data_IF_454983530410
#
_entry.id   IF_454983530410
#
_cell.length_a   1.000
_cell.length_b   1.000
_cell.length_c   1.000
_cell.angle_alpha   90.00
_cell.angle_beta   90.00
_cell.angle_gamma   90.00
#
_symmetry.space_group_name_H-M   'P 1'
#
loop_
_entity.id
_entity.type
_entity.pdbx_description
1 polymer ?
#
# COMPACT_ATOMS: atom_id res chain seq x y z
N UNK A 1 10.77 -7.52 8.83
CA UNK A 1 9.53 -6.22 9.34
C UNK A 1 8.91 -7.31 9.66
N UNK A 2 8.84 -7.47 11.52
CA UNK A 2 7.65 -8.03 11.87
C UNK A 2 6.25 -7.56 11.74
N UNK A 3 5.49 -8.58 12.02
CA UNK A 3 3.96 -8.79 11.61
C UNK A 3 2.86 -7.50 12.58
N UNK A 4 3.65 -6.98 13.67
CA UNK A 4 3.50 -5.90 14.66
C UNK A 4 3.34 -4.31 13.82
N UNK A 5 4.46 -4.05 12.85
CA UNK A 5 4.97 -2.95 12.54
C UNK A 5 4.14 -2.72 11.18
N UNK A 6 3.45 -3.42 10.52
CA UNK A 6 2.26 -3.18 9.04
C UNK A 6 0.84 -3.27 10.14
N UNK A 7 0.78 -3.98 11.32
CA UNK A 7 -0.53 -3.18 11.47
C UNK A 7 -0.26 -1.74 12.27
N UNK A 8 0.79 -1.18 12.93
CA UNK A 8 0.93 -0.02 13.25
C UNK A 8 1.04 1.06 11.77
N UNK A 9 1.19 0.36 11.13
CA UNK A 9 1.01 1.38 9.57
C UNK A 9 -0.47 1.78 9.46
N UNK A 10 -1.08 0.31 9.57
CA UNK A 10 -2.59 0.58 9.41
C UNK A 10 -3.30 1.04 10.15
N UNK A 11 -2.71 0.96 11.65
CA UNK A 11 -3.45 2.11 12.28
C UNK A 11 -3.01 3.51 12.43
N UNK A 12 -1.89 4.03 12.03
CA UNK A 12 -1.75 5.22 11.96
C UNK A 12 -2.14 5.93 10.51
N UNK A 13 -2.48 4.80 9.39
CA UNK A 13 -2.55 5.60 8.19
C UNK A 13 -4.27 5.48 8.44
N UNK A 14 -5.49 4.74 9.24
CA UNK A 14 -6.35 4.87 9.54
C UNK A 14 -7.02 6.31 10.66
N UNK A 15 -5.68 6.41 11.37
CA UNK A 15 -6.38 7.63 12.48
C UNK A 15 -5.92 8.83 11.15
N UNK A 16 -5.00 8.68 10.80
CA UNK A 16 -4.43 9.97 10.03
C UNK A 16 -5.84 10.01 8.88
N UNK A 17 -6.62 9.11 8.44
CA UNK A 17 -7.79 9.52 7.28
C UNK A 17 -8.82 9.85 8.26
N UNK A 18 -8.97 9.60 9.04
CA UNK A 18 -10.07 10.10 9.97
C UNK A 18 -9.66 11.29 10.31
N UNK A 19 -8.72 11.71 10.78
CA UNK A 19 -7.87 13.47 10.85
C UNK A 19 -8.30 14.29 9.83
N UNK A 20 -7.97 13.30 8.46
CA UNK A 20 -8.03 14.21 7.48
C UNK A 20 -9.58 14.51 7.09
N UNK A 21 -10.40 13.37 7.13
CA UNK A 21 -11.90 13.16 6.75
C UNK A 21 -12.85 14.38 7.53
N UNK A 22 -12.53 14.64 8.75
CA UNK A 22 -12.88 15.78 9.70
C UNK A 22 -12.76 17.28 9.48
N UNK A 23 -11.57 16.82 8.30
CA UNK A 23 -11.19 18.74 7.97
C UNK A 23 -11.98 18.90 6.76
N UNK A 24 -11.88 17.63 5.73
CA UNK A 24 -12.59 17.87 4.43
C UNK A 24 -13.93 17.89 4.61
N UNK A 25 -14.54 17.42 5.48
CA UNK A 25 -16.54 16.97 5.40
C UNK A 25 -16.41 17.85 7.18
N UNK A 26 -16.57 19.34 7.20
CA UNK A 26 -16.48 19.71 8.29
C UNK A 26 -17.94 19.84 8.30
N UNK A 27 -18.80 19.92 9.71
CA UNK A 27 -19.65 19.73 9.86
C UNK A 27 -20.95 21.04 9.55
N UNK A 28 -20.15 22.10 9.73
CA UNK A 28 -21.07 23.31 8.68
C UNK A 28 -19.81 23.60 7.48
N UNK A 29 -20.87 24.09 6.24
CA UNK A 29 -20.04 24.35 5.03
C UNK A 29 -19.13 25.36 5.29
N UNK A 30 -18.09 25.47 4.94
CA UNK A 30 -16.75 25.96 4.57
C UNK A 30 -17.11 27.43 3.78
N UNK A 31 -16.94 29.01 4.33
CA UNK A 31 -17.25 29.68 3.61
C UNK A 31 -16.21 29.89 1.84
N UNK A 32 -16.35 30.07 0.95
CA UNK A 32 -15.64 29.76 -0.37
C UNK A 32 -14.74 30.53 0.01
N UNK A 33 -13.27 30.15 -0.45
CA UNK A 33 -12.10 30.95 0.07
C UNK A 33 -11.52 31.81 -1.62
N UNK A 34 -11.22 32.91 -1.64
CA UNK A 34 -11.42 33.38 -2.86
C UNK A 34 -9.91 33.15 -3.44
N UNK A 35 -8.62 33.36 -2.65
CA UNK A 35 -7.48 33.47 -2.64
C UNK A 35 -6.84 31.65 -3.57
N UNK A 36 -6.24 32.09 -4.60
CA UNK A 36 -5.99 30.51 -5.78
C UNK A 36 -5.13 30.17 -4.51
N UNK A 37 -3.52 31.17 -4.30
CA UNK A 37 -2.62 30.68 -3.32
C UNK A 37 -2.85 29.44 -2.33
N UNK A 38 -3.60 30.17 -1.31
CA UNK A 38 -4.48 29.64 0.03
C UNK A 38 -4.89 28.34 -0.62
N UNK A 39 -5.84 28.02 -1.60
CA UNK A 39 -6.37 27.33 -1.98
C UNK A 39 -5.54 25.71 -2.43
N UNK A 40 -4.69 26.36 -3.18
CA UNK A 40 -3.33 25.80 -3.69
C UNK A 40 -2.72 25.25 -2.69
N UNK A 41 -2.13 25.85 -1.59
CA UNK A 41 -1.52 25.20 -0.59
C UNK A 41 -2.37 23.73 0.24
N UNK A 42 -3.51 24.27 0.64
CA UNK A 42 -4.57 23.42 1.43
C UNK A 42 -4.22 22.05 0.09
N UNK A 43 -4.72 22.08 -0.89
CA UNK A 43 -5.03 21.26 -1.79
C UNK A 43 -3.58 20.31 -2.30
N UNK A 44 -2.40 20.97 -1.85
CA UNK A 44 -1.07 20.25 -2.19
C UNK A 44 -0.50 19.67 -0.97
N UNK A 45 -0.97 19.90 0.08
CA UNK A 45 -1.06 19.76 1.84
C UNK A 45 -1.67 18.58 2.02
N UNK A 46 -3.09 18.31 1.23
CA UNK A 46 -3.97 17.16 1.49
C UNK A 46 -3.39 16.10 0.52
N UNK A 47 -3.31 16.56 -0.65
CA UNK A 47 -2.56 15.33 -1.78
C UNK A 47 -1.17 14.80 -1.12
N UNK A 48 -0.38 15.38 -0.58
CA UNK A 48 0.93 15.02 -0.22
C UNK A 48 0.34 14.35 1.43
N UNK A 49 -0.20 14.38 2.28
CA UNK A 49 -1.09 13.28 2.79
C UNK A 49 -1.68 12.00 2.50
N UNK A 50 -2.65 12.61 1.52
CA UNK A 50 -3.42 11.18 1.06
C UNK A 50 -2.30 10.23 0.14
N UNK A 51 -0.69 10.53 -0.06
CA UNK A 51 0.58 9.92 -0.99
C UNK A 51 0.62 9.40 0.38
N UNK A 52 1.28 9.87 1.58
CA UNK A 52 1.79 9.25 2.57
C UNK A 52 0.72 8.17 3.15
N UNK A 53 -0.40 8.44 3.30
CA UNK A 53 -1.40 7.47 4.27
C UNK A 53 -1.79 6.43 2.96
N UNK A 54 -1.40 6.43 1.50
CA UNK A 54 -1.52 5.99 0.47
C UNK A 54 -0.22 4.35 0.41
N UNK A 55 0.92 4.91 0.71
CA UNK A 55 2.27 4.50 0.83
C UNK A 55 2.21 3.25 1.98
N UNK A 56 1.53 3.98 3.21
CA UNK A 56 1.38 2.94 4.47
C UNK A 56 0.36 2.20 4.08
N UNK A 57 -0.71 2.25 3.22
CA UNK A 57 -1.48 1.22 3.23
C UNK A 57 -1.71 0.36 2.25
N UNK A 58 -0.37 0.86 1.11
CA UNK A 58 -0.02 -0.48 0.86
C UNK A 58 1.10 -1.25 0.48
N UNK A 59 1.73 -0.55 1.32
CA UNK A 59 2.69 -1.60 2.86
C UNK A 59 2.04 -2.81 3.23
N UNK A 60 1.42 -2.07 3.93
CA UNK A 60 0.36 -2.71 5.27
C UNK A 60 -0.49 -3.90 4.18
N UNK A 61 -0.89 -3.88 3.04
CA UNK A 61 -1.55 -4.83 2.36
C UNK A 61 -0.97 -5.15 1.92
N UNK A 62 0.01 -5.19 1.39
CA UNK A 62 1.28 -6.57 1.00
C UNK A 62 1.55 -7.53 2.07
N UNK A 63 2.05 -7.28 2.77
CA UNK A 63 2.32 -7.74 4.14
C UNK A 63 1.30 -8.42 5.25
N UNK A 64 0.03 -8.11 4.86
CA UNK A 64 -1.20 -8.52 5.81
C UNK A 64 -1.67 -10.08 5.10
N UNK A 65 -1.37 -11.17 6.19
CA UNK A 65 -1.98 -12.45 5.70
C UNK A 65 -3.01 -12.69 5.86
N UNK A 66 -4.12 -11.91 6.95
CA UNK A 66 -5.34 -12.25 7.46
C UNK A 66 -6.02 -11.59 6.19
N UNK A 67 -7.08 -12.94 6.06
CA UNK A 67 -7.90 -12.68 4.96
C UNK A 67 -8.78 -11.45 4.83
N UNK A 68 -9.70 -11.45 5.87
CA UNK A 68 -11.20 -10.21 6.20
C UNK A 68 -10.26 -9.48 5.77
N UNK A 69 -9.43 -9.28 7.19
CA UNK A 69 -8.44 -7.59 6.91
C UNK A 69 -8.18 -7.30 6.12
N UNK A 70 -7.12 -7.91 5.47
CA UNK A 70 -6.88 -7.61 3.77
C UNK A 70 -8.02 -7.21 2.96
N UNK A 71 -9.03 -7.86 2.36
CA UNK A 71 -10.41 -7.17 2.06
C UNK A 71 -11.02 -5.80 2.47
N UNK A 72 -11.24 -5.50 3.89
CA UNK A 72 -11.08 -4.15 4.12
C UNK A 72 -10.24 -2.90 3.90
N UNK A 73 -8.43 -3.73 3.98
CA UNK A 73 -7.55 -2.73 3.28
C UNK A 73 -7.67 -2.85 2.40
N UNK A 74 -7.79 -3.55 1.08
CA UNK A 74 -8.06 -3.65 -0.22
C UNK A 74 -9.13 -2.26 -0.35
N UNK A 75 -10.56 -2.36 0.38
CA UNK A 75 -11.73 -1.55 0.09
C UNK A 75 -10.77 0.14 0.33
N UNK A 76 -9.98 0.24 1.49
CA UNK A 76 -9.63 1.70 1.79
C UNK A 76 -8.29 1.79 1.06
N UNK A 77 -7.31 1.28 0.57
CA UNK A 77 -6.89 1.53 -0.46
C UNK A 77 -7.36 1.67 -1.93
N UNK A 78 -8.30 1.33 -2.22
CA UNK A 78 -8.77 2.40 -2.87
C UNK A 78 -9.65 3.28 -3.60
N UNK A 79 -10.29 3.63 -2.44
CA UNK A 79 -10.66 4.47 -1.88
C UNK A 79 -10.15 5.89 -1.40
N UNK A 80 -8.65 5.50 -1.00
CA UNK A 80 -7.48 6.23 -0.73
C UNK A 80 -7.31 6.46 -2.39
N UNK A 81 -6.85 5.70 -2.25
CA UNK A 81 -6.07 6.21 -4.86
C UNK A 81 -6.91 7.23 -5.18
N UNK A 82 -8.49 6.92 -5.09
CA UNK A 82 -9.71 7.73 -5.84
C UNK A 82 -9.71 9.03 -5.19
N UNK A 83 -9.12 9.34 -4.22
CA UNK A 83 -9.10 10.61 -3.22
C UNK A 83 -8.35 11.32 -3.53
N UNK A 84 -7.18 10.48 -4.02
CA UNK A 84 -5.78 11.27 -4.50
C UNK A 84 -5.79 11.40 -5.47
N UNK A 85 -6.57 10.96 -6.34
CA UNK A 85 -6.46 11.54 -7.68
C UNK A 85 -7.62 12.52 -8.39
N UNK A 86 -8.88 12.56 -6.98
CA UNK A 86 -9.74 13.70 -7.33
C UNK A 86 -8.96 14.89 -7.04
N UNK A 87 -8.31 14.88 -5.68
CA UNK A 87 -7.41 16.14 -5.25
C UNK A 87 -6.34 16.60 -6.10
N UNK A 88 -5.92 15.69 -6.78
CA UNK A 88 -4.83 16.06 -7.82
C UNK A 88 -5.79 16.44 -8.92
N UNK A 89 -6.55 16.19 -9.51
CA UNK A 89 -7.87 16.53 -11.02
C UNK A 89 -7.89 18.38 -10.25
N UNK A 90 -8.56 18.27 -9.07
CA UNK A 90 -8.36 19.84 -8.54
C UNK A 90 -7.27 20.59 -8.58
N UNK A 91 -6.54 20.18 -8.04
CA UNK A 91 -4.80 20.86 -8.26
C UNK A 91 -4.57 21.53 -9.80
N UNK A 92 -4.94 20.14 -10.50
CA UNK A 92 -4.94 20.69 -12.15
C UNK A 92 -5.62 21.70 -12.58
N UNK A 93 -6.91 21.18 -12.43
CA UNK A 93 -7.81 22.20 -12.23
C UNK A 93 -7.81 23.51 -11.85
N UNK A 94 -7.17 23.82 -11.13
CA UNK A 94 -7.01 25.48 -10.24
C UNK A 94 -5.82 25.99 -11.43
N UNK A 95 -4.75 25.67 -11.52
CA UNK A 95 -3.18 25.96 -12.15
C UNK A 95 -3.27 25.95 -13.70
N UNK A 96 -4.22 25.01 -13.92
CA UNK A 96 -4.42 24.21 -15.54
C UNK A 96 -2.98 24.12 -16.02
N UNK A 97 -2.45 23.18 -15.23
CA UNK A 97 -0.76 22.56 -15.31
C UNK A 97 -1.07 21.11 -14.58
N UNK A 98 -0.58 20.21 -15.13
CA UNK A 98 -0.18 18.59 -14.63
C UNK A 98 1.08 18.84 -13.46
N UNK A 99 2.33 19.92 -13.98
CA UNK A 99 3.15 19.55 -13.19
C UNK A 99 3.16 20.70 -12.18
N UNK A 100 3.25 20.04 -10.96
CA UNK A 100 3.53 21.06 -9.63
C UNK A 100 4.67 20.71 -8.49
N UNK A 101 4.99 22.27 -8.43
CA UNK A 101 6.33 22.10 -7.33
C UNK A 101 6.04 22.13 -5.50
N UNK A 102 6.51 21.20 -4.79
CA UNK A 102 5.82 21.04 -3.53
C UNK A 102 7.02 21.45 -2.59
N UNK A 103 8.36 21.97 -3.05
CA UNK A 103 9.57 22.43 -2.64
C UNK A 103 9.31 22.74 -1.34
N UNK A 104 8.41 23.68 -0.75
CA UNK A 104 8.21 24.63 0.25
C UNK A 104 7.62 23.96 1.09
N UNK A 105 6.28 22.71 0.98
CA UNK A 105 5.27 22.48 1.56
C UNK A 105 6.15 21.24 1.83
N UNK A 106 6.78 20.93 1.28
CA UNK A 106 7.78 19.33 1.41
C UNK A 106 8.67 19.72 2.70
N UNK A 107 9.54 21.27 2.34
CA UNK A 107 10.20 21.42 3.38
C UNK A 107 9.48 21.89 4.82
N UNK A 108 8.03 22.40 4.66
CA UNK A 108 7.34 22.92 6.22
C UNK A 108 7.53 21.26 6.60
N UNK A 109 6.78 20.32 5.85
CA UNK A 109 6.33 18.73 6.49
C UNK A 109 7.71 18.13 7.08
N UNK A 110 9.20 18.61 6.87
CA UNK A 110 10.26 17.92 6.31
C UNK A 110 10.23 16.73 6.08
N UNK A 111 9.86 16.41 5.03
CA UNK A 111 9.12 15.38 3.76
C UNK A 111 10.79 15.46 2.42
N UNK A 112 11.41 14.30 2.10
CA UNK A 112 11.46 14.40 0.61
C UNK A 112 11.22 14.37 -0.48
N UNK A 113 11.50 14.12 -1.59
CA UNK A 113 10.69 13.72 -2.36
C UNK A 113 10.34 12.32 -2.99
N UNK A 114 11.42 11.63 -1.82
CA UNK A 114 10.81 9.88 -2.11
C UNK A 114 9.60 9.36 -1.37
N UNK A 115 9.45 10.62 -0.48
CA UNK A 115 8.49 10.30 0.57
C UNK A 115 7.08 10.56 -0.62
N UNK A 116 6.90 11.33 -1.59
CA UNK A 116 5.93 11.72 -2.21
C UNK A 116 5.72 10.86 -3.67
N UNK A 117 7.00 9.94 -3.67
CA UNK A 117 6.70 8.76 -4.74
C UNK A 117 5.25 8.44 -4.43
N UNK A 118 4.61 7.70 -5.67
CA UNK A 118 3.81 6.88 -5.74
C UNK A 118 3.92 5.46 -5.55
N UNK A 119 3.99 4.59 -5.23
CA UNK A 119 4.36 3.08 -5.35
C UNK A 119 3.09 2.78 -5.96
N UNK A 120 3.42 1.79 -7.00
CA UNK A 120 2.53 0.99 -7.61
C UNK A 120 2.12 -0.31 -6.83
N UNK A 121 0.81 -0.19 -6.25
CA UNK A 121 0.11 -1.38 -5.83
C UNK A 121 0.51 -2.63 -6.07
N UNK A 122 1.23 -3.54 -5.67
CA UNK A 122 1.66 -5.11 -5.58
C UNK A 122 0.27 -6.04 -5.95
N UNK A 123 -0.88 -5.54 -5.47
CA UNK A 123 -1.75 -6.60 -5.53
C UNK A 123 -2.59 -6.26 -7.78
N UNK A 124 -2.36 -5.17 -8.20
CA UNK A 124 -2.44 -5.27 -9.26
C UNK A 124 -1.82 -6.65 -9.98
N UNK A 125 -0.56 -6.80 -9.69
CA UNK A 125 0.02 -8.23 -10.67
C UNK A 125 -0.95 -9.51 -9.79
N UNK A 126 -0.86 -9.77 -8.82
CA UNK A 126 -1.44 -10.48 -7.99
C UNK A 126 -2.90 -11.00 -8.55
N UNK A 127 -4.09 -9.75 -7.89
CA UNK A 127 -5.14 -10.45 -8.86
C UNK A 127 -5.45 -10.70 -10.67
N UNK A 128 -4.48 -10.10 -11.24
CA UNK A 128 -3.98 -10.33 -12.51
C UNK A 128 -3.31 -11.67 -12.76
N UNK A 129 -3.00 -12.42 -12.16
CA UNK A 129 -1.93 -13.64 -12.31
C UNK A 129 -2.22 -14.75 -12.67
N UNK A 130 -3.44 -15.19 -12.64
CA UNK A 130 -4.02 -15.82 -13.20
C UNK A 130 -4.48 -15.60 -14.58
N UNK A 131 -5.21 -14.34 -15.19
CA UNK A 131 -5.40 -13.88 -16.25
C UNK A 131 -3.67 -13.69 -17.07
N UNK A 132 -2.63 -13.62 -16.59
CA UNK A 132 -1.40 -13.45 -17.15
C UNK A 132 -0.61 -14.45 -17.53
N UNK A 133 -0.89 -15.38 -16.20
CA UNK A 133 -0.64 -16.97 -16.61
C UNK A 133 -1.45 -17.58 -17.89
N UNK A 134 -2.87 -17.69 -18.34
CA UNK A 134 -3.70 -18.08 -19.29
C UNK A 134 -3.29 -17.29 -20.76
N UNK A 135 -2.98 -16.20 -20.54
CA UNK A 135 -2.32 -15.20 -21.51
C UNK A 135 -1.21 -16.10 -22.09
N UNK A 136 -0.06 -16.41 -21.16
CA UNK A 136 1.36 -16.77 -21.56
C UNK A 136 1.34 -18.05 -22.14
N UNK A 137 0.16 -19.00 -21.26
CA UNK A 137 -0.33 -20.34 -22.00
C UNK A 137 -0.65 -20.32 -23.43
N UNK A 138 -1.74 -19.01 -23.78
CA UNK A 138 -2.04 -18.90 -24.99
C UNK A 138 -0.92 -18.71 -26.10
N UNK A 139 0.35 -17.53 -25.53
CA UNK A 139 1.41 -17.08 -26.34
C UNK A 139 2.12 -18.18 -26.54
N UNK A 140 2.45 -18.76 -25.31
CA UNK A 140 3.08 -20.16 -25.56
C UNK A 140 2.44 -21.02 -26.75
N UNK A 141 0.94 -21.63 -27.20
CA UNK A 141 0.90 -21.99 -28.06
C UNK A 141 0.46 -21.62 -28.98
N UNK A 142 0.91 -20.43 -29.33
CA UNK A 142 1.21 -19.52 -30.92
C UNK A 142 2.47 -19.66 -31.16
N UNK A 143 3.06 -19.30 -30.30
CA UNK A 143 4.92 -19.50 -30.58
C UNK A 143 5.09 -21.09 -30.88
N UNK A 144 4.06 -22.17 -29.99
CA UNK A 144 4.68 -23.50 -30.52
C UNK A 144 4.09 -23.64 -31.91
N UNK A 145 2.95 -23.24 -32.61
CA UNK A 145 2.37 -23.26 -33.67
C UNK A 145 3.29 -22.56 -34.93
N UNK A 146 3.90 -21.25 -34.53
CA UNK A 146 4.48 -20.39 -35.71
C UNK A 146 6.24 -21.16 -35.92
N UNK A 147 6.43 -21.94 -34.75
CA UNK A 147 7.76 -22.83 -35.03
C UNK A 147 9.19 -21.64 -34.16
N UNK A 148 10.04 -21.99 -34.32
CA UNK A 148 11.58 -21.58 -34.18
C UNK A 148 11.44 -20.66 -35.33
N UNK A 149 11.56 -19.16 -34.51
CA UNK A 149 11.77 -18.12 -36.37
C UNK A 149 13.27 -18.43 -36.48
N UNK A 150 13.82 -19.05 -37.36
CA UNK A 150 15.34 -19.05 -37.54
C UNK A 150 15.80 -18.14 -38.04
N UNK A 151 15.49 -16.91 -37.05
CA UNK A 151 16.47 -16.02 -37.48
C UNK A 151 17.50 -16.57 -37.18
N UNK A 152 18.50 -16.93 -37.81
CA UNK A 152 20.00 -17.61 -38.14
C UNK A 152 20.56 -16.20 -37.10
N UNK A 153 20.40 -16.33 -35.81
CA UNK A 153 21.60 -15.08 -35.25
C UNK A 153 22.49 -15.09 -35.97
N UNK A 154 23.18 -13.62 -36.80
CA UNK A 154 23.14 -13.33 -37.70
C UNK A 154 25.37 -13.24 -37.07
N UNK A 155 26.07 -14.89 -36.68
CA UNK A 155 26.84 -15.00 -35.91
C UNK A 155 27.89 -13.72 -36.26
N UNK A 156 28.71 -12.94 -35.38
CA UNK A 156 29.73 -11.82 -35.56
C UNK A 156 30.70 -12.56 -36.46
N UNK A 157 31.25 -11.63 -37.69
CA UNK A 157 32.15 -12.16 -38.27
C UNK A 157 33.80 -12.31 -37.15
N UNK A 158 34.68 -12.79 -37.49
CA UNK A 158 35.85 -13.06 -36.70
C UNK A 158 36.00 -11.61 -36.94
N UNK A 159 36.36 -11.24 -38.06
CA UNK A 159 36.87 -9.62 -38.44
C UNK A 159 35.96 -8.45 -37.61
N UNK A 160 34.37 -8.61 -37.23
CA UNK A 160 33.60 -7.85 -36.22
C UNK A 160 34.21 -7.72 -34.82
N UNK A 161 34.54 -8.91 -34.77
CA UNK A 161 34.87 -9.41 -32.95
C UNK A 161 35.97 -9.17 -32.71
N UNK A 162 37.40 -9.57 -33.92
CA UNK A 162 38.45 -8.47 -33.69
C UNK A 162 38.53 -6.88 -33.63
N UNK A 163 37.59 -6.30 -34.45
CA UNK A 163 37.25 -4.81 -34.94
C UNK A 163 36.83 -4.13 -33.34
N UNK A 164 35.95 -4.86 -32.85
CA UNK A 164 35.57 -4.42 -31.26
C UNK A 164 36.57 -4.52 -30.06
N UNK A 165 37.04 -5.83 -29.83
CA UNK A 165 38.30 -5.86 -29.03
C UNK A 165 39.22 -4.69 -29.03
N UNK A 166 39.61 -4.46 -30.57
CA UNK A 166 40.61 -3.57 -30.40
C UNK A 166 40.17 -1.99 -30.64
N UNK A 167 38.35 -1.35 -30.53
CA UNK A 167 38.32 -0.30 -30.84
C UNK A 167 38.03 0.01 -28.75
N UNK A 168 37.48 -1.01 -28.14
CA UNK A 168 37.43 -1.21 -26.70
C UNK A 168 38.59 -0.73 -25.70
N UNK A 169 39.89 -1.64 -26.54
CA UNK A 169 41.38 -1.33 -25.83
C UNK A 169 42.11 -0.16 -25.99
N UNK A 170 41.62 0.29 -27.39
CA UNK A 170 41.95 1.74 -27.82
C UNK A 170 41.51 2.77 -26.74
N UNK A 171 39.75 2.25 -26.54
CA UNK A 171 39.45 3.29 -25.35
C UNK A 171 39.89 3.32 -23.82
N UNK A 172 40.15 1.53 -23.56
CA UNK A 172 41.06 2.08 -22.21
C UNK A 172 42.20 2.43 -22.06
N UNK A 173 43.10 2.42 -22.75
CA UNK A 173 44.40 2.86 -23.22
C UNK A 173 44.20 4.39 -23.08
N UNK A 174 42.92 5.12 -23.71
CA UNK A 174 42.94 6.63 -24.25
C UNK A 174 42.62 7.26 -22.71
N UNK A 175 41.65 6.45 -21.82
CA UNK A 175 41.04 6.41 -20.41
C UNK A 175 42.45 6.68 -19.30
N UNK A 176 43.46 5.99 -19.92
CA UNK A 176 44.41 5.54 -18.86
C UNK A 176 45.32 6.74 -19.02
N UNK A 177 45.41 6.91 -20.44
CA UNK A 177 45.95 8.01 -20.32
C UNK A 177 45.67 9.70 -20.10
N UNK A 178 44.14 10.13 -20.37
CA UNK A 178 44.09 10.45 -19.94
C UNK A 178 43.88 11.13 -18.10
N UNK A 179 43.99 9.82 -17.24
CA UNK A 179 43.64 9.58 -15.74
C UNK A 179 45.42 10.25 -15.67
N UNK A 180 46.17 9.85 -16.33
CA UNK A 180 47.91 10.39 -16.23
C UNK A 180 48.07 11.69 -16.81
N UNK A 181 47.87 12.37 -17.75
CA UNK A 181 47.52 13.58 -18.10
C UNK A 181 47.00 14.44 -17.04
N UNK A 182 45.90 13.73 -16.36
CA UNK A 182 45.01 15.03 -15.29
C UNK A 182 46.10 14.86 -14.28
N UNK A 183 46.72 13.68 -13.82
CA UNK A 183 47.61 14.33 -12.71
C UNK A 183 48.45 14.76 -12.75
N UNK A 184 49.57 14.88 -13.94
CA UNK A 184 50.54 15.37 -14.23
C UNK A 184 49.74 17.64 -14.56
N UNK A 185 48.60 17.45 -14.82
CA UNK A 185 48.32 18.96 -14.24
C UNK A 185 48.00 19.27 -13.58
N UNK A 186 47.73 18.61 -12.52
CA UNK A 186 47.09 19.07 -11.13
C UNK A 186 48.28 19.01 -10.32
N UNK A 187 49.52 18.07 -10.76
CA UNK A 187 50.96 18.59 -9.92
C UNK A 187 51.57 19.62 -10.45
N UNK A 188 51.51 20.03 -11.73
CA UNK A 188 52.02 21.66 -12.42
C UNK A 188 51.12 22.61 -11.37
N UNK A 189 50.31 22.53 -11.15
CA UNK A 189 49.08 23.40 -11.24
C UNK A 189 49.40 23.33 -9.26
N UNK A 190 49.89 22.77 -8.80
CA UNK A 190 50.51 22.34 -7.12
C UNK A 190 51.63 23.46 -7.54
N UNK A 191 52.93 23.31 -8.26
CA UNK A 191 54.03 23.64 -8.23
C UNK A 191 53.74 24.92 -8.76
N UNK A 192 52.87 25.17 -9.70
CA UNK A 192 52.75 27.06 -9.86
C UNK A 192 51.96 27.91 -8.62
N UNK A 193 51.13 27.24 -8.19
CA UNK A 193 50.37 27.57 -6.74
C UNK A 193 51.59 27.67 -5.36
N UNK A 194 52.10 26.89 -5.37
CA UNK A 194 53.52 26.74 -4.57
C UNK A 194 54.79 28.08 -4.78
N UNK A 195 54.82 28.19 -6.08
CA UNK A 195 55.98 28.79 -6.47
C UNK A 195 55.30 30.37 -6.20
N UNK A 196 54.14 30.72 -6.36
CA UNK A 196 53.08 31.81 -5.96
C UNK A 196 53.21 32.25 -4.62
N UNK A 197 52.53 30.97 -4.02
CA UNK A 197 52.93 31.55 -2.59
C UNK A 197 54.44 31.64 -2.17
N UNK A 198 54.60 33.12 -1.93
CA UNK A 198 55.69 33.05 -1.11
C UNK A 198 56.24 32.81 0.11
N UNK A 199 57.20 33.22 0.79
CA UNK A 199 57.92 32.19 1.63
C UNK A 199 56.88 31.92 2.87
N UNK A 200 56.86 31.58 3.62
CA UNK A 200 56.05 30.89 4.50
C UNK A 200 55.87 32.04 5.91
N UNK A 201 54.41 32.29 6.22
CA UNK A 201 54.66 33.68 6.97
C UNK A 201 54.60 33.18 8.61
N UNK A 202 54.50 32.41 8.85
CA UNK A 202 54.44 31.19 9.95
C UNK A 202 55.57 31.03 10.32
N UNK A 203 56.26 31.04 11.59
CA UNK A 203 57.26 30.06 12.21
C UNK A 203 56.81 28.45 11.84
N UNK A 204 57.83 27.26 11.53
CA UNK A 204 57.42 26.30 11.13
C UNK A 204 56.81 25.25 12.85
N UNK A 205 57.21 25.98 13.75
CA UNK A 205 57.26 25.39 15.38
C UNK A 205 55.52 25.37 15.62
N UNK A 206 55.49 26.57 14.72
CA UNK A 206 54.16 27.36 15.54
C UNK A 206 52.99 27.18 14.67
N UNK A 207 53.28 26.66 13.45
CA UNK A 207 52.46 25.96 12.16
C UNK A 207 52.36 24.56 12.48
N UNK A 208 52.90 24.02 12.71
CA UNK A 208 53.41 22.95 13.01
C UNK A 208 52.31 22.38 14.59
N UNK A 209 52.59 23.38 15.77
CA UNK A 209 51.30 23.37 16.48
C UNK A 209 49.94 23.23 16.22
N UNK A 210 49.71 24.53 15.32
CA UNK A 210 48.29 24.48 14.89
C UNK A 210 48.02 23.54 14.05
N UNK A 211 48.69 23.00 12.97
CA UNK A 211 48.37 21.32 12.52
C UNK A 211 48.04 20.45 13.45
N UNK A 212 48.90 20.27 14.49
CA UNK A 212 48.88 19.15 15.33
C UNK A 212 47.97 19.17 16.52
N UNK A 213 47.56 20.64 16.64
CA UNK A 213 46.06 20.91 17.57
C UNK A 213 44.69 20.48 16.77
N UNK A 214 44.60 20.74 15.36
CA UNK A 214 44.05 19.97 14.68
C UNK A 214 43.53 18.94 14.42
N UNK A 215 44.42 18.25 14.14
CA UNK A 215 44.64 17.27 13.57
C UNK A 215 44.26 16.09 14.98
N UNK A 216 45.04 16.35 16.04
CA UNK A 216 44.48 15.60 17.36
C UNK A 216 43.05 16.15 17.85
N UNK A 217 42.37 16.82 17.91
CA UNK A 217 40.97 16.96 18.13
C UNK A 217 40.58 16.24 16.42
N UNK A 218 40.24 16.33 15.89
CA UNK A 218 40.03 16.03 14.99
C UNK A 218 39.80 14.12 15.66
N UNK A 219 41.13 13.78 15.37
CA UNK A 219 41.34 12.27 15.97
C UNK A 219 40.49 11.87 17.28
N UNK A 220 40.58 12.48 17.96
CA UNK A 220 39.79 13.04 19.32
C UNK A 220 38.00 12.29 19.01
N UNK A 221 37.97 13.39 18.14
CA UNK A 221 36.49 13.57 18.17
C UNK A 221 36.04 12.71 17.51
N UNK A 222 37.05 11.69 16.29
CA UNK A 222 36.80 10.28 15.38
C UNK A 222 36.70 9.19 16.85
N UNK A 223 37.57 9.37 17.62
CA UNK A 223 37.66 7.96 18.27
C UNK A 223 36.14 8.31 19.20
N UNK A 224 36.16 9.39 20.08
CA UNK A 224 35.01 10.27 21.47
C UNK A 224 33.84 9.25 20.10
N UNK A 225 33.30 9.85 19.31
CA UNK A 225 31.93 9.05 18.23
C UNK A 225 32.06 8.02 18.26
N UNK A 226 33.41 6.98 17.60
CA UNK A 226 32.89 5.67 18.17
C UNK A 226 32.83 4.80 19.30
N UNK A 227 33.58 5.57 20.24
CA UNK A 227 33.80 5.23 21.81
C UNK A 227 32.08 5.26 22.09
N UNK A 228 31.20 6.24 21.52
CA UNK A 228 29.87 6.35 21.70
C UNK A 228 28.94 5.82 21.27
N UNK A 229 29.29 5.52 20.18
CA UNK A 229 28.46 4.26 18.84
C UNK A 229 28.74 2.92 19.48
N UNK A 230 29.72 2.28 19.82
CA UNK A 230 29.98 1.28 20.66
C UNK A 230 29.18 0.84 21.90
N UNK A 231 29.17 2.28 22.60
CA UNK A 231 28.68 2.45 23.98
C UNK A 231 26.86 2.39 23.82
N UNK A 232 26.16 3.06 23.04
CA UNK A 232 25.21 2.77 22.64
C UNK A 232 24.48 1.63 22.00
N UNK A 233 25.53 1.03 21.25
CA UNK A 233 25.02 -0.47 21.28
C UNK A 233 24.82 -1.61 22.56
N UNK A 234 26.44 -1.10 22.83
CA UNK A 234 26.09 -1.80 24.63
C UNK A 234 25.02 -1.77 25.58
N UNK A 235 24.49 -0.42 25.83
CA UNK A 235 23.49 -0.30 26.38
C UNK A 235 22.41 -0.52 25.74
N UNK A 236 22.68 -1.00 24.73
CA UNK A 236 20.54 -1.42 23.53
C UNK A 236 20.18 0.11 23.45
N UNK A 237 20.69 1.12 23.47
CA UNK A 237 20.08 2.13 22.99
C UNK A 237 19.94 2.41 21.10
N UNK A 238 20.96 1.68 20.76
CA UNK A 238 21.06 1.73 19.28
C UNK A 238 21.27 0.06 18.76
N UNK A 239 20.30 -0.51 17.97
CA UNK A 239 20.43 -1.78 17.48
C UNK A 239 21.43 -1.36 16.42
N UNK A 240 22.58 -2.21 16.94
CA UNK A 240 23.62 -2.25 16.02
C UNK A 240 22.90 -3.32 14.76
N UNK A 241 22.53 -2.86 13.83
CA UNK A 241 22.14 -4.00 12.31
C UNK A 241 23.80 -4.80 12.49
N UNK A 242 23.38 -6.00 13.49
CA UNK A 242 24.65 -6.75 12.98
C UNK A 242 24.41 -7.72 11.58
N UNK A 243 24.29 -7.22 10.91
CA UNK A 243 24.64 -7.97 9.63
C UNK A 243 25.95 -7.54 8.34
N UNK A 244 26.53 -6.15 8.92
CA UNK A 244 27.22 -5.35 8.32
C UNK A 244 28.76 -6.04 8.18
N UNK A 245 29.17 -6.94 9.23
CA UNK A 245 30.69 -7.32 9.61
C UNK A 245 30.46 -8.59 8.93
N UNK A 246 30.14 -9.45 8.68
CA UNK A 246 30.58 -10.43 8.14
C UNK A 246 29.81 -10.43 6.73
N UNK A 247 30.91 -10.75 5.34
CA UNK A 247 31.20 -11.13 4.42
C UNK A 247 30.30 -9.90 3.37
N UNK A 248 31.34 -10.31 1.68
CA UNK A 248 30.54 -9.40 1.49
C UNK A 248 29.24 -9.98 0.70
N UNK A 249 27.94 -9.18 1.25
CA UNK A 249 26.99 -9.82 0.83
C UNK A 249 27.09 -8.81 -0.35
N UNK A 250 26.55 -9.07 -1.76
CA UNK A 250 26.66 -8.40 -2.81
C UNK A 250 24.83 -7.75 -2.58
N UNK A 251 24.72 -6.57 -3.20
CA UNK A 251 23.19 -6.31 -2.99
C UNK A 251 22.06 -6.88 -3.72
N UNK A 252 22.91 -7.68 -4.47
CA UNK A 252 21.65 -8.92 -5.20
C UNK A 252 21.42 -10.25 -4.31
N UNK A 253 22.29 -10.38 -3.52
CA UNK A 253 21.78 -11.33 -2.12
C UNK A 253 20.97 -10.67 -1.35
N UNK A 254 20.61 -9.76 -1.05
CA UNK A 254 20.05 -8.99 -0.25
C UNK A 254 18.77 -8.60 -0.93
N UNK A 255 18.72 -8.43 -2.24
CA UNK A 255 17.29 -8.31 -3.42
C UNK A 255 17.04 -9.69 -2.97
N UNK A 256 17.66 -10.93 -2.96
CA UNK A 256 17.19 -12.16 -3.21
C UNK A 256 16.39 -12.87 -2.13
N UNK A 257 16.96 -12.57 -0.90
CA UNK A 257 16.52 -13.05 0.17
C UNK A 257 15.10 -12.21 0.53
N UNK A 258 15.27 -10.88 -0.10
CA UNK A 258 13.48 -10.25 -0.04
C UNK A 258 13.06 -10.41 -0.86
N UNK A 259 13.17 -11.12 -1.75
CA UNK A 259 12.26 -11.65 -2.76
C UNK A 259 11.61 -12.86 -2.08
N UNK A 260 12.57 -13.54 -1.74
CA UNK A 260 12.27 -14.81 -0.83
C UNK A 260 11.45 -14.75 0.31
N UNK A 261 11.60 -13.96 1.07
CA UNK A 261 10.74 -13.60 2.20
C UNK A 261 9.20 -13.06 1.33
N UNK A 262 9.23 -12.64 0.48
CA UNK A 262 7.88 -11.86 -0.68
C UNK A 262 7.08 -13.57 -0.78
N UNK A 263 7.76 -14.07 -1.23
CA UNK A 263 7.06 -15.50 -1.85
C UNK A 263 6.22 -16.18 -0.84
N UNK A 264 7.25 -16.24 0.54
CA UNK A 264 6.47 -16.94 1.29
C UNK A 264 5.70 -16.57 2.27
N UNK A 265 5.20 -15.14 1.69
CA UNK A 265 4.32 -13.98 2.44
C UNK A 265 2.90 -14.41 1.52
N UNK A 266 3.24 -14.32 -0.04
CA UNK A 266 1.73 -14.75 -0.58
C UNK A 266 1.82 -16.07 -1.12
N UNK A 267 2.88 -17.00 -0.18
CA UNK A 267 2.51 -18.45 -0.12
C UNK A 267 1.12 -18.14 1.10
N UNK A 268 1.82 -17.73 1.68
CA UNK A 268 1.22 -17.92 3.72
C UNK A 268 -0.48 -16.93 3.29
N UNK A 269 -0.42 -16.33 2.33
CA UNK A 269 -1.74 -15.12 2.02
C UNK A 269 -2.37 -16.39 1.33
N UNK A 270 -1.89 -17.11 0.14
CA UNK A 270 -2.87 -18.07 -0.33
C UNK A 270 -3.21 -19.13 0.35
N UNK A 271 -2.62 -20.00 1.35
CA UNK A 271 -3.09 -20.78 2.31
C UNK A 271 -4.01 -20.36 3.35
N UNK A 272 -4.26 -18.76 3.73
CA UNK A 272 -4.97 -18.84 4.77
C UNK A 272 -6.01 -17.87 4.40
N UNK A 273 -6.23 -17.82 2.59
CA UNK A 273 -7.47 -17.67 1.84
C UNK A 273 -8.41 -18.72 1.51
N UNK A 274 -7.23 -19.58 1.38
CA UNK A 274 -8.43 -21.10 1.46
C UNK A 274 -9.17 -21.53 2.76
N UNK A 275 -7.94 -21.86 3.95
CA UNK A 275 -8.72 -21.82 5.17
C UNK A 275 -9.76 -20.73 5.48
N UNK A 276 -9.97 -19.66 4.75
CA UNK A 276 -11.10 -19.02 5.36
C UNK A 276 -12.24 -19.11 4.91
N UNK A 277 -12.36 -19.85 3.11
CA UNK A 277 -13.13 -20.19 2.18
C UNK A 277 -13.69 -21.56 3.05
N UNK A 278 -13.08 -22.50 3.27
CA UNK A 278 -13.63 -23.33 3.66
C UNK A 278 -13.92 -23.47 5.79
N UNK A 279 -13.57 -22.06 6.44
CA UNK A 279 -14.26 -22.20 7.34
C UNK A 279 -15.67 -21.63 7.59
N UNK A 280 -15.71 -20.71 6.18
CA UNK A 280 -16.93 -20.20 5.71
C UNK A 280 -18.29 -21.12 5.82
N UNK A 281 -17.68 -22.26 4.65
CA UNK A 281 -18.68 -23.09 4.52
C UNK A 281 -18.83 -24.27 5.82
N UNK A 282 -17.56 -24.32 6.72
CA UNK A 282 -17.91 -25.10 7.66
C UNK A 282 -18.52 -24.70 9.08
N UNK A 283 -18.40 -23.01 9.20
CA UNK A 283 -19.16 -22.53 9.86
C UNK A 283 -21.11 -22.34 9.57
N UNK A 284 -21.00 -22.01 8.18
CA UNK A 284 -22.55 -22.05 7.93
C UNK A 284 -22.74 -23.46 7.95
N UNK A 285 -22.38 -24.61 7.45
CA UNK A 285 -23.05 -26.11 8.26
C UNK A 285 -23.25 -26.25 9.38
N UNK A 286 -22.33 -25.64 10.25
CA UNK A 286 -22.75 -25.76 11.70
C UNK A 286 -23.71 -25.20 12.45
N UNK A 287 -23.90 -24.00 11.74
CA UNK A 287 -25.12 -23.32 12.32
C UNK A 287 -26.39 -23.64 11.66
N UNK A 288 -26.57 -24.80 10.19
CA UNK A 288 -27.79 -24.73 10.08
C UNK A 288 -28.04 -26.20 11.07
N UNK A 289 -26.79 -27.28 10.85
CA UNK A 289 -27.10 -28.22 11.97
C UNK A 289 -27.61 -27.70 13.28
N UNK A 290 -27.44 -26.74 14.21
CA UNK A 290 -27.27 -26.19 15.27
C UNK A 290 -28.34 -25.28 15.07
N UNK A 291 -28.51 -24.65 14.81
CA UNK A 291 -29.54 -23.48 14.64
C UNK A 291 -31.11 -23.84 13.85
N UNK A 292 -30.93 -24.56 13.11
CA UNK A 292 -31.57 -24.61 12.10
C UNK A 292 -33.03 -25.98 12.44
N UNK A 293 -32.76 -26.70 13.67
CA UNK A 293 -33.65 -26.92 13.74
C UNK A 293 -35.05 -26.29 14.89
N UNK A 294 -34.19 -25.31 15.79
CA UNK A 294 -35.07 -24.29 16.20
C UNK A 294 -35.34 -23.65 15.35
N UNK A 295 -34.78 -22.67 14.60
CA UNK A 295 -35.73 -21.92 13.43
C UNK A 295 -36.79 -22.31 12.64
N UNK A 296 -36.45 -24.07 12.16
CA UNK A 296 -37.63 -24.27 11.31
C UNK A 296 -38.75 -24.54 12.25
N UNK A 297 -38.39 -25.02 13.37
CA UNK A 297 -39.44 -25.33 14.70
C UNK A 297 -40.18 -23.62 14.82
N UNK A 298 -39.78 -22.75 14.72
CA UNK A 298 -40.16 -21.39 15.19
C UNK A 298 -40.65 -20.77 13.72
N UNK A 299 -40.27 -20.91 12.46
CA UNK A 299 -40.99 -20.73 11.46
C UNK A 299 -42.50 -22.02 11.09
N UNK A 300 -42.20 -23.52 11.56
CA UNK A 300 -43.64 -24.13 11.93
C UNK A 300 -44.99 -23.40 12.33
N UNK A 301 -44.03 -23.17 13.87
CA UNK A 301 -45.19 -22.18 14.44
C UNK A 301 -45.68 -20.77 14.27
N UNK A 302 -44.99 -20.27 13.68
CA UNK A 302 -45.38 -18.82 13.08
C UNK A 302 -46.44 -19.64 11.94
N UNK A 303 -46.43 -20.45 11.30
CA UNK A 303 -46.99 -20.45 9.82
C UNK A 303 -48.29 -21.24 10.73
N UNK A 304 -48.30 -22.38 11.87
CA UNK A 304 -50.17 -22.66 12.49
C UNK A 304 -50.16 -21.54 13.17
N UNK A 305 -49.72 -20.54 13.46
CA UNK A 305 -50.58 -19.58 14.04
C UNK A 305 -50.99 -18.32 13.10
N UNK A 306 -50.81 -18.70 11.99
CA UNK A 306 -50.94 -17.68 10.95
C UNK A 306 -52.53 -18.29 10.55
N UNK A 307 -52.14 -19.71 10.07
CA UNK A 307 -53.49 -20.73 9.84
C UNK A 307 -54.91 -20.58 11.12
N UNK A 308 -54.37 -20.77 12.22
CA UNK A 308 -54.98 -20.74 13.62
C UNK A 308 -55.72 -18.68 13.39
N UNK A 309 -55.11 -18.07 13.27
CA UNK A 309 -55.46 -16.52 13.23
C UNK A 309 -56.56 -16.73 12.31
N UNK A 310 -56.28 -17.18 10.86
CA UNK A 310 -57.17 -17.00 9.51
C UNK A 310 -58.48 -18.12 9.91
N UNK A 311 -58.53 -18.76 10.34
CA UNK A 311 -59.65 -20.24 10.90
C UNK A 311 -60.21 -19.30 11.85
N UNK A 312 -60.09 -18.80 12.87
CA UNK A 312 -60.84 -18.24 13.94
C UNK A 312 -61.31 -16.81 13.12
N UNK A 313 -60.92 -16.11 12.23
CA UNK A 313 -61.43 -15.10 11.53
C UNK A 313 -62.36 -15.34 10.47
N UNK A 314 -62.00 -16.03 9.59
CA UNK A 314 -63.04 -16.87 8.70
C UNK A 314 -63.59 -18.06 8.55
N UNK A 315 -63.59 -18.40 9.65
CA UNK A 315 -64.44 -20.02 10.01
C UNK A 315 -64.08 -21.25 9.25
N UNK A 316 -63.05 -20.72 8.42
CA UNK A 316 -62.38 -22.14 7.56
C UNK A 316 -60.73 -21.75 7.49
N UNK A 317 -60.00 -23.25 7.67
CA UNK A 317 -58.31 -22.94 7.08
C UNK A 317 -58.31 -22.52 5.24
N UNK A 318 -57.17 -21.46 5.78
CA UNK A 318 -56.53 -20.59 4.66
C UNK A 318 -55.97 -21.38 3.75
N UNK A 319 -56.23 -21.36 2.21
CA UNK A 319 -54.83 -22.51 1.68
C UNK A 319 -53.76 -21.20 1.53
N UNK A 320 -52.48 -21.78 0.98
CA UNK A 320 -51.31 -21.31 0.94
C UNK A 320 -51.50 -20.44 -0.13
N UNK A 321 -50.29 -18.97 0.00
CA UNK A 321 -50.60 -17.92 -0.44
C UNK A 321 -49.79 -18.55 -1.84
N UNK A 322 -50.05 -18.07 -3.17
CA UNK A 322 -49.57 -18.69 -4.18
C UNK A 322 -47.61 -18.05 -4.99
N UNK A 323 -47.53 -19.05 -5.39
CA UNK A 323 -45.96 -18.56 -5.94
C UNK A 323 -45.58 -17.45 -6.20
N UNK A 324 -46.52 -16.70 -7.39
CA UNK A 324 -46.54 -15.61 -8.38
C UNK A 324 -46.39 -14.29 -7.06
N UNK A 325 -46.96 -14.35 -5.81
CA UNK A 325 -47.35 -13.31 -4.64
C UNK A 325 -46.68 -13.19 -3.87
N UNK A 326 -45.52 -14.36 -4.27
CA UNK A 326 -44.16 -14.69 -3.11
C UNK A 326 -44.35 -15.32 -1.60
N UNK A 327 -45.32 -16.45 -2.11
CA UNK A 327 -45.58 -17.32 -1.96
C UNK A 327 -45.60 -17.21 0.33
N UNK A 328 -45.18 -18.11 0.90
CA UNK A 328 -45.06 -18.63 2.31
C UNK A 328 -44.08 -17.61 2.58
N UNK A 329 -43.32 -17.01 1.88
CA UNK A 329 -42.40 -15.42 2.30
C UNK A 329 -43.22 -14.64 3.03
N UNK A 330 -44.48 -14.73 2.28
CA UNK A 330 -45.72 -13.44 2.94
C UNK A 330 -45.52 -13.33 4.34
N UNK A 331 -45.79 -14.75 4.98
CA UNK A 331 -46.40 -14.68 6.42
C UNK A 331 -45.10 -14.78 7.26
N UNK A 332 -43.99 -14.85 7.13
CA UNK A 332 -42.56 -14.36 8.02
C UNK A 332 -42.01 -13.03 7.87
N UNK A 333 -42.93 -12.30 7.45
CA UNK A 333 -42.55 -10.34 7.30
C UNK A 333 -42.68 -10.29 9.05
N UNK A 334 -41.84 -9.60 10.26
CA UNK A 334 -42.00 -8.87 10.81
C UNK A 334 -42.98 -8.01 10.28
N UNK A 335 -44.28 -7.69 10.81
CA UNK A 335 -45.15 -6.78 10.92
C UNK A 335 -44.86 -5.32 11.84
N UNK A 336 -44.48 -4.51 11.48
CA UNK A 336 -44.93 -3.33 12.52
C UNK A 336 -45.31 -2.70 13.07
N UNK A 337 -45.13 -2.52 14.50
CA UNK A 337 -46.57 -2.61 15.77
C UNK A 337 -47.42 -1.53 14.98
N UNK A 338 -47.33 -1.41 13.92
CA UNK A 338 -48.65 0.02 13.36
C UNK A 338 -49.68 -0.97 12.78
N UNK A 339 -48.15 -1.70 11.72
CA UNK A 339 -49.53 -2.83 10.57
C UNK A 339 -50.36 -3.58 11.48
N UNK A 340 -49.54 -4.09 12.74
CA UNK A 340 -50.38 -5.03 13.99
C UNK A 340 -51.66 -4.56 14.36
N UNK A 341 -51.36 -3.31 14.59
CA UNK A 341 -52.50 -2.34 15.19
C UNK A 341 -53.58 -2.16 14.34
N UNK A 342 -53.18 -1.53 13.04
CA UNK A 342 -54.18 -1.42 12.08
C UNK A 342 -55.30 -2.34 11.68
N UNK A 343 -54.63 -4.12 11.77
CA UNK A 343 -55.20 -5.18 11.69
C UNK A 343 -56.36 -5.31 12.57
N UNK A 344 -55.82 -4.80 14.16
CA UNK A 344 -56.62 -5.28 14.98
C UNK A 344 -57.74 -4.15 14.84
N UNK A 345 -58.30 -3.04 14.73
CA UNK A 345 -58.61 -1.70 14.71
C UNK A 345 -59.91 -2.68 13.38
N UNK A 346 -58.90 -3.44 12.29
CA UNK A 346 -60.45 -3.58 11.16
C UNK A 346 -60.46 -4.56 11.45
N UNK A 347 -60.18 -5.70 12.70
CA UNK A 347 -60.86 -6.76 12.76
C UNK A 347 -61.63 -6.39 13.68
N UNK A 348 -61.59 -5.59 14.71
CA UNK A 348 -62.92 -4.89 15.74
C UNK A 348 -64.12 -4.28 15.04
N UNK A 349 -63.79 -3.14 13.55
CA UNK A 349 -64.63 -3.48 12.87
C UNK A 349 -65.40 -3.89 12.47
N UNK A 350 -65.07 -5.17 11.10
CA UNK A 350 -65.19 -5.86 11.03
C UNK A 350 -66.39 -7.33 12.14
N UNK A 351 -65.87 -6.92 13.24
CA UNK A 351 -66.81 -7.95 14.26
C UNK A 351 -68.15 -6.66 14.70
N UNK A 352 -67.81 -5.41 14.79
CA UNK A 352 -68.66 -4.61 15.00
C UNK A 352 -70.13 -4.53 13.65
N UNK A 353 -69.58 -4.99 12.33
CA UNK A 353 -70.51 -5.03 11.58
C UNK A 353 -71.48 -6.16 11.37
N UNK A 354 -70.60 -7.88 11.98
CA UNK A 354 -71.52 -8.84 11.75
C UNK A 354 -72.44 -8.84 13.34
N UNK A 355 -72.03 -7.59 14.42
CA UNK A 355 -73.01 -8.10 15.33
C UNK A 355 -74.46 -7.03 15.02
N UNK A 356 -74.45 -5.77 13.79
CA UNK A 356 -75.44 -5.48 13.72
C UNK A 356 -76.56 -5.71 12.81
N UNK A 357 -76.26 -7.28 12.09
CA UNK A 357 -77.17 -7.90 11.18
C UNK A 357 -78.08 -9.12 12.42
#
# INVERSE_FOLDING_TARGET
LSYSTYNQFWKEANSTINDLLVQEIPAEPLKPEKDRLTVFQKLATLYIKYVQIFRKLESSYDQVVHPQKRRILRQVLDGTMGRLLEVKDEMVNLEFSEFHYFDDILSDLKLTPNDIEIPIPKYFLHERKKVLQEREQVLGKILAKMGPTDREAKKMSLEEAIRLVQIHERARQGRLRAKFMREIRLEEEREKLAAQRGAPTLDPDVAATRIQKIWKGFIQRKVTRREREEEMVFIGMVWLCLFEISSNISPYIMTDQYVTILKHVGITQEENEVEYQQALVTIKEKIRQVEGPDIKETMQDQIRQWFIECRDATGKFPDYPDEEDGGSSLLFKEKTPEEAKGEKIRKEEWKEEEGKE
#
